data_IF_557964843209
#
_entry.id   IF_557964843209
#
_cell.length_a   1.000
_cell.length_b   1.000
_cell.length_c   1.000
_cell.angle_alpha   90.00
_cell.angle_beta   90.00
_cell.angle_gamma   90.00
#
_symmetry.space_group_name_H-M   'P 1'
#
loop_
_entity.id
_entity.type
_entity.pdbx_description
1 polymer ?
#
# COMPACT_ATOMS: atom_id res chain seq x y z
N UNK A 1 15.89 56.24 0.03
CA UNK A 1 14.51 56.43 0.67
C UNK A 1 13.48 55.28 -0.04
N UNK A 2 13.35 55.89 -1.75
CA UNK A 2 12.31 55.09 -2.72
C UNK A 2 13.07 53.68 -3.05
N UNK A 3 14.49 53.30 -3.41
CA UNK A 3 14.99 52.42 -3.38
C UNK A 3 14.97 51.59 -2.44
N UNK A 4 14.60 51.93 -1.42
CA UNK A 4 15.11 50.83 0.28
C UNK A 4 13.39 50.12 -0.16
N UNK A 5 12.46 51.46 -0.39
CA UNK A 5 11.01 50.85 -0.64
C UNK A 5 10.89 49.61 -1.69
N UNK A 6 11.19 50.31 -2.65
CA UNK A 6 11.44 49.25 -3.66
C UNK A 6 11.62 47.57 -3.38
N UNK A 7 13.30 47.44 -3.10
CA UNK A 7 14.13 46.77 -2.45
C UNK A 7 13.02 46.03 -1.48
N UNK A 8 11.93 46.42 -0.35
CA UNK A 8 11.13 45.63 0.50
C UNK A 8 10.29 45.07 0.01
N UNK A 9 9.31 45.52 -0.83
CA UNK A 9 8.29 45.21 -2.45
C UNK A 9 8.46 43.82 -1.73
N UNK A 10 9.82 43.89 -3.11
CA UNK A 10 10.04 42.51 -3.91
C UNK A 10 10.21 41.60 -3.17
N UNK A 11 11.18 41.86 -2.16
CA UNK A 11 11.08 40.32 -0.87
C UNK A 11 9.77 40.46 -0.29
N UNK A 12 9.07 41.26 -0.08
CA UNK A 12 7.33 40.21 0.03
C UNK A 12 6.86 39.85 -0.76
N UNK A 13 6.98 39.82 -2.34
CA UNK A 13 6.33 39.08 -3.59
C UNK A 13 6.62 37.59 -2.96
N UNK A 14 8.17 37.54 -3.49
CA UNK A 14 8.97 36.56 -3.40
C UNK A 14 8.32 35.39 -1.95
N UNK A 15 8.03 35.95 -0.99
CA UNK A 15 7.76 35.25 0.39
C UNK A 15 6.25 34.99 0.12
N UNK A 16 5.13 35.50 -0.17
CA UNK A 16 3.73 35.35 -0.82
C UNK A 16 3.59 34.44 -2.14
N UNK A 17 4.62 34.50 -3.33
CA UNK A 17 4.83 33.44 -4.19
C UNK A 17 4.95 32.23 -3.52
N UNK A 18 5.99 32.04 -2.61
CA UNK A 18 6.69 31.08 -2.17
C UNK A 18 5.69 30.19 -1.08
N UNK A 19 5.05 30.68 -0.65
CA UNK A 19 3.99 30.13 0.69
C UNK A 19 3.12 29.89 -0.13
N UNK A 20 2.29 31.12 -0.94
CA UNK A 20 1.15 29.86 -1.73
C UNK A 20 1.40 28.93 -1.92
N UNK A 21 2.60 28.72 -2.95
CA UNK A 21 2.89 27.49 -3.80
C UNK A 21 2.88 26.44 -2.37
N UNK A 22 3.42 26.41 -1.48
CA UNK A 22 3.57 25.29 -0.30
C UNK A 22 2.25 25.04 -0.12
N UNK A 23 1.12 26.25 0.22
CA UNK A 23 -0.29 26.03 0.25
C UNK A 23 -1.30 25.06 -0.79
N UNK A 24 -1.28 25.35 -1.71
CA UNK A 24 -1.73 24.73 -2.86
C UNK A 24 -0.88 23.24 -3.32
N UNK A 25 0.46 22.72 -3.08
CA UNK A 25 0.59 21.55 -2.67
C UNK A 25 0.60 20.86 -1.29
N UNK A 26 0.20 21.49 -0.04
CA UNK A 26 -0.72 20.71 1.01
C UNK A 26 -2.23 20.30 0.54
N UNK A 27 -2.80 21.16 -0.17
CA UNK A 27 -4.17 21.35 -0.74
C UNK A 27 -4.31 19.85 -1.94
N UNK A 28 -3.66 19.81 -2.38
CA UNK A 28 -3.61 18.75 -3.21
C UNK A 28 -3.07 17.34 -2.79
N UNK A 29 -2.21 17.13 -1.94
CA UNK A 29 -2.20 16.06 -1.32
C UNK A 29 -3.20 15.57 -0.21
N UNK A 30 -3.60 16.79 0.46
CA UNK A 30 -5.11 16.54 0.80
C UNK A 30 -6.24 15.87 0.03
N UNK A 31 -6.76 16.53 -1.35
CA UNK A 31 -7.61 16.22 -1.98
C UNK A 31 -7.02 14.94 -2.66
N UNK A 32 -6.11 14.74 -2.83
CA UNK A 32 -5.84 13.37 -2.99
C UNK A 32 -6.05 12.11 -2.13
N UNK A 33 -5.79 12.40 -0.71
CA UNK A 33 -6.27 11.48 0.66
C UNK A 33 -7.51 11.58 0.88
N UNK A 34 -8.41 12.36 0.14
CA UNK A 34 -9.79 12.67 0.40
C UNK A 34 -10.34 11.74 -0.28
N UNK A 35 -9.81 11.59 -1.90
CA UNK A 35 -10.62 10.98 -2.88
C UNK A 35 -10.41 9.21 -2.60
N UNK A 36 -9.89 9.14 -1.17
CA UNK A 36 -9.62 7.43 -0.52
C UNK A 36 -10.20 7.24 0.08
N UNK A 37 -10.44 8.23 1.46
CA UNK A 37 -11.42 8.00 2.39
C UNK A 37 -12.73 9.47 2.78
N UNK A 38 -13.50 9.08 3.41
CA UNK A 38 -15.24 10.27 3.66
C UNK A 38 -14.44 11.40 4.49
N UNK A 39 -14.92 12.34 3.31
CA UNK A 39 -15.23 13.82 3.54
C UNK A 39 -15.64 14.49 4.64
N UNK A 40 -15.05 15.30 5.49
CA UNK A 40 -15.63 15.83 6.35
C UNK A 40 -15.83 17.41 5.76
N UNK A 41 -17.13 17.79 5.63
CA UNK A 41 -17.65 18.79 5.22
C UNK A 41 -16.75 20.25 5.46
N UNK A 42 -16.16 20.55 6.66
CA UNK A 42 -15.06 21.77 6.69
C UNK A 42 -13.56 21.23 6.24
N UNK A 43 -13.48 20.20 5.59
CA UNK A 43 -12.52 20.41 4.51
C UNK A 43 -12.62 20.80 3.77
N UNK A 44 -13.76 20.80 3.08
CA UNK A 44 -14.46 21.43 1.71
C UNK A 44 -14.21 23.15 1.75
N UNK A 45 -15.16 23.39 2.92
CA UNK A 45 -15.04 24.70 2.74
C UNK A 45 -14.05 25.05 2.92
N UNK A 46 -12.50 24.67 3.27
CA UNK A 46 -11.43 25.20 3.62
C UNK A 46 -10.53 25.31 1.95
N UNK A 47 -10.82 24.50 1.68
CA UNK A 47 -10.50 23.79 0.19
C UNK A 47 -11.08 25.25 -0.97
N UNK A 48 -11.89 25.57 -0.80
CA UNK A 48 -12.83 26.42 -1.89
C UNK A 48 -12.12 27.68 -1.35
N UNK A 49 -11.98 27.93 -0.02
CA UNK A 49 -10.91 28.91 0.36
C UNK A 49 -9.70 29.35 -0.20
N UNK A 50 -8.83 28.36 -0.36
CA UNK A 50 -7.49 28.31 -0.66
C UNK A 50 -7.61 28.42 -2.23
N UNK A 51 -8.65 27.74 -3.10
CA UNK A 51 -8.77 27.96 -4.45
C UNK A 51 -9.08 29.98 -4.54
N UNK A 52 -9.74 30.28 -3.59
CA UNK A 52 -10.20 31.97 -3.74
C UNK A 52 -9.05 32.79 -3.84
N UNK A 53 -8.20 32.11 -2.34
CA UNK A 53 -6.62 32.83 -2.17
C UNK A 53 -6.09 32.84 -3.62
N UNK A 54 -6.04 31.18 -4.30
CA UNK A 54 -5.17 31.39 -5.02
C UNK A 54 -5.35 31.94 -6.12
N UNK A 55 -6.79 32.32 -6.94
CA UNK A 55 -6.75 33.49 -8.14
C UNK A 55 -6.60 34.91 -7.14
N UNK A 56 -6.66 35.49 -6.16
CA UNK A 56 -6.22 36.67 -5.69
C UNK A 56 -5.01 36.42 -5.52
N UNK A 57 -4.05 35.67 -4.92
CA UNK A 57 -2.72 35.91 -5.18
C UNK A 57 -1.70 36.09 -6.80
N UNK A 58 -2.80 35.31 -8.15
CA UNK A 58 -2.35 35.16 -9.19
C UNK A 58 -2.50 36.82 -9.96
N UNK A 59 -3.91 37.18 -9.66
CA UNK A 59 -3.99 38.89 -9.52
C UNK A 59 -3.13 39.87 -9.14
N UNK A 60 -2.81 39.88 -7.85
CA UNK A 60 -2.04 40.64 -7.41
C UNK A 60 -0.72 40.96 -7.78
N UNK A 61 -0.46 39.39 -7.89
CA UNK A 61 0.93 38.87 -8.37
C UNK A 61 1.49 39.66 -9.84
N UNK A 62 0.43 39.13 -11.05
CA UNK A 62 0.26 40.14 -11.94
C UNK A 62 0.54 41.77 -12.22
N UNK A 63 -0.82 42.15 -10.95
CA UNK A 63 -0.74 43.33 -10.82
C UNK A 63 0.63 44.07 -10.58
N UNK A 64 1.43 43.71 -9.71
CA UNK A 64 2.77 44.00 -9.20
C UNK A 64 3.87 43.63 -10.10
N UNK A 65 3.54 42.72 -10.97
CA UNK A 65 4.49 42.80 -12.03
C UNK A 65 4.68 43.41 -13.40
N UNK A 66 3.19 43.65 -13.39
CA UNK A 66 3.18 45.07 -15.04
C UNK A 66 3.58 46.68 -14.09
N UNK A 67 3.27 46.70 -13.02
CA UNK A 67 4.16 48.18 -12.37
C UNK A 67 5.76 47.77 -12.94
N UNK A 68 6.03 47.07 -11.87
CA UNK A 68 7.76 46.35 -11.91
C UNK A 68 8.26 46.86 -13.46
N UNK A 69 7.58 46.24 -14.18
CA UNK A 69 8.17 46.08 -15.62
C UNK A 69 7.51 47.47 -16.27
N UNK A 70 6.44 48.01 -16.14
CA UNK A 70 6.16 49.39 -16.59
C UNK A 70 6.52 50.39 -15.67
N UNK A 71 7.79 51.15 -15.54
CA UNK A 71 7.99 52.16 -14.51
C UNK A 71 7.20 53.29 -14.41
N UNK A 72 7.27 53.49 -15.88
CA UNK A 72 6.21 54.59 -16.78
C UNK A 72 4.97 54.81 -16.14
N UNK A 73 4.22 53.97 -16.26
CA UNK A 73 2.75 53.72 -15.54
C UNK A 73 3.25 54.45 -13.97
N UNK A 74 3.63 54.23 -13.17
CA UNK A 74 3.96 54.70 -11.69
C UNK A 74 3.51 56.61 -12.13
N UNK A 75 4.43 56.82 -13.09
CA UNK A 75 4.19 58.71 -12.96
C UNK A 75 3.01 59.50 -13.87
N UNK A 76 1.55 58.58 -14.00
CA UNK A 76 0.17 59.13 -14.11
C UNK A 76 -0.52 58.55 -12.74
N UNK A 77 -0.34 57.87 -11.88
CA UNK A 77 -1.25 57.76 -11.02
C UNK A 77 -0.73 57.13 -9.24
N UNK A 78 -0.58 57.90 -8.51
CA UNK A 78 -0.02 57.75 -7.48
C UNK A 78 -0.34 56.65 -6.38
N UNK A 79 -0.67 55.53 -6.50
CA UNK A 79 -1.08 55.06 -5.98
C UNK A 79 0.41 53.43 -5.82
N UNK A 80 1.43 53.57 -5.51
CA UNK A 80 2.70 52.83 -5.44
C UNK A 80 2.74 51.86 -4.22
N UNK A 81 2.36 52.68 -2.88
CA UNK A 81 2.14 52.09 -1.78
C UNK A 81 1.17 51.47 -1.46
N UNK A 82 0.05 51.24 -2.21
CA UNK A 82 -0.92 50.18 -1.75
C UNK A 82 -0.80 48.50 -2.39
N UNK A 83 0.13 48.52 -3.35
CA UNK A 83 0.23 47.03 -3.56
C UNK A 83 1.20 46.47 -2.85
N UNK A 84 2.12 47.31 -2.21
CA UNK A 84 3.17 46.31 -1.52
C UNK A 84 2.55 46.06 -0.28
N UNK A 85 1.65 46.72 0.36
CA UNK A 85 0.40 46.62 1.33
C UNK A 85 -0.23 45.67 1.59
N UNK A 86 -0.91 45.68 0.17
CA UNK A 86 -2.39 44.73 -0.49
C UNK A 86 -1.38 43.58 0.02
N UNK A 87 0.24 42.97 -0.93
CA UNK A 87 0.89 41.96 -0.97
C UNK A 87 1.37 41.71 0.61
N UNK A 88 1.48 42.52 1.70
CA UNK A 88 2.02 42.33 2.75
C UNK A 88 0.62 41.29 4.04
N UNK A 89 -0.19 42.21 3.47
CA UNK A 89 -1.88 41.64 4.17
C UNK A 89 -2.22 40.23 3.58
N UNK A 90 -1.63 39.90 2.38
CA UNK A 90 -2.19 38.33 1.65
C UNK A 90 -1.08 37.20 1.88
N UNK A 91 -0.28 38.16 1.90
CA UNK A 91 0.97 37.23 3.08
C UNK A 91 0.46 36.33 4.29
N UNK A 92 -0.56 37.40 5.18
CA UNK A 92 -0.74 36.80 6.42
C UNK A 92 -2.18 35.91 6.20
N UNK A 93 -3.00 36.22 4.83
CA UNK A 93 -4.12 35.07 4.78
C UNK A 93 -3.36 33.79 4.15
N UNK A 94 -2.61 33.92 3.35
CA UNK A 94 -1.67 32.72 2.90
C UNK A 94 -1.65 31.89 4.42
N UNK A 95 -0.79 32.70 4.90
CA UNK A 95 -0.42 31.69 6.37
C UNK A 95 -0.72 31.48 7.14
N UNK A 96 -2.45 32.14 7.33
CA UNK A 96 -3.45 31.70 8.54
C UNK A 96 -4.17 30.57 7.76
N UNK A 97 -4.35 30.03 6.45
CA UNK A 97 -4.95 29.26 5.50
C UNK A 97 -3.96 27.83 5.76
N UNK A 98 -2.88 28.43 5.83
CA UNK A 98 -1.54 26.98 5.96
C UNK A 98 -1.08 26.37 7.01
N UNK A 99 -1.47 27.83 8.22
CA UNK A 99 -1.50 26.59 9.33
C UNK A 99 -2.74 25.85 9.60
N UNK A 100 -4.12 26.27 9.50
CA UNK A 100 -5.21 25.58 9.01
C UNK A 100 -5.30 24.29 8.42
N UNK A 101 -4.83 24.43 7.04
CA UNK A 101 -4.14 23.53 6.46
C UNK A 101 -3.37 22.26 7.06
N UNK A 102 -2.45 22.32 7.86
CA UNK A 102 -1.79 21.74 8.56
C UNK A 102 -2.18 20.58 9.85
N UNK A 103 -3.06 21.48 10.50
CA UNK A 103 -4.21 20.79 11.24
C UNK A 103 -4.77 19.79 10.93
N UNK A 104 -5.85 20.31 9.43
CA UNK A 104 -7.03 20.00 8.94
C UNK A 104 -5.85 18.27 8.78
N UNK A 105 -4.72 18.22 8.20
CA UNK A 105 -3.83 16.80 7.51
C UNK A 105 -3.50 16.29 8.92
N UNK A 106 -2.83 16.77 9.73
CA UNK A 106 -2.63 15.73 10.89
C UNK A 106 -3.38 15.50 11.38
N UNK A 107 -5.15 16.09 11.52
CA UNK A 107 -6.64 15.01 11.72
C UNK A 107 -6.91 14.25 10.60
N UNK A 108 -6.44 14.43 9.43
CA UNK A 108 -6.20 13.39 8.37
C UNK A 108 -5.46 11.78 8.47
N UNK A 109 -4.40 12.18 8.65
CA UNK A 109 -2.84 10.91 8.90
C UNK A 109 -3.61 10.47 10.10
N UNK A 110 -4.33 11.45 11.66
CA UNK A 110 -4.25 10.21 12.30
C UNK A 110 -5.74 9.71 12.57
N UNK A 111 -6.65 9.93 11.65
CA UNK A 111 -7.65 9.09 11.22
C UNK A 111 -7.61 7.78 10.07
N UNK A 112 -6.56 8.37 9.30
CA UNK A 112 -6.48 7.19 8.28
C UNK A 112 -5.50 6.10 8.87
N UNK A 113 -6.14 4.65 8.91
CA UNK A 113 -5.35 3.99 9.24
C UNK A 113 -4.33 3.70 8.27
N UNK A 114 -3.46 3.51 9.14
CA UNK A 114 -1.98 3.55 8.59
C UNK A 114 -1.49 2.61 7.96
N UNK A 115 -0.94 2.85 6.51
CA UNK A 115 -1.34 1.74 5.32
C UNK A 115 -0.50 0.55 6.00
N UNK A 116 -1.70 -0.59 6.09
CA UNK A 116 -1.52 -1.63 6.97
C UNK A 116 -0.25 -2.20 5.20
N UNK A 117 0.98 -2.03 5.78
CA UNK A 117 1.82 -3.44 4.97
C UNK A 117 1.14 -4.77 4.66
N UNK A 118 0.56 -4.84 3.80
CA UNK A 118 -0.48 -6.09 3.55
C UNK A 118 0.49 -7.45 2.54
N UNK A 119 0.78 -8.36 2.86
CA UNK A 119 1.43 -8.94 2.45
C UNK A 119 0.75 -10.36 1.97
N UNK A 120 0.54 -10.09 0.36
CA UNK A 120 -0.48 -11.25 -0.23
C UNK A 120 -0.02 -12.65 -1.10
N UNK A 121 -0.44 -13.73 -0.58
CA UNK A 121 0.00 -14.83 -0.88
C UNK A 121 -0.98 -15.32 -2.40
N UNK A 122 -0.23 -15.73 -3.26
CA UNK A 122 -0.75 -16.21 -4.94
C UNK A 122 -0.22 -17.79 -4.62
N UNK A 123 -1.14 -19.03 -4.51
CA UNK A 123 -1.05 -20.07 -5.10
C UNK A 123 -1.46 -20.74 -6.66
N UNK A 124 -0.56 -21.04 -7.43
CA UNK A 124 -1.18 -21.56 -8.52
C UNK A 124 -0.33 -22.70 -8.97
N UNK A 125 -0.66 -23.63 -9.91
CA UNK A 125 -0.12 -25.11 -10.53
C UNK A 125 0.56 -24.40 -11.43
N UNK A 126 0.62 -23.00 -12.28
CA UNK A 126 1.18 -23.04 -13.16
C UNK A 126 2.20 -21.73 -13.08
N UNK A 127 3.69 -21.57 -12.88
CA UNK A 127 3.92 -20.64 -12.26
C UNK A 127 4.52 -19.33 -13.57
N UNK A 128 3.89 -20.10 -14.66
CA UNK A 128 3.82 -18.39 -15.75
C UNK A 128 2.75 -17.81 -15.11
N UNK A 129 1.47 -18.08 -14.55
CA UNK A 129 -0.06 -17.54 -14.02
C UNK A 129 1.18 -16.54 -13.03
N UNK A 130 1.83 -16.95 -11.91
CA UNK A 130 2.72 -16.06 -11.10
C UNK A 130 3.18 -15.02 -11.54
N UNK A 131 3.89 -15.43 -12.62
CA UNK A 131 5.09 -14.66 -12.81
C UNK A 131 4.36 -13.55 -13.98
N UNK A 132 2.95 -13.88 -14.61
CA UNK A 132 2.24 -12.61 -15.04
C UNK A 132 1.95 -11.89 -13.94
N UNK A 133 1.57 -12.09 -12.65
CA UNK A 133 0.79 -11.54 -12.05
C UNK A 133 1.87 -10.12 -11.09
N UNK A 134 3.20 -10.63 -11.61
CA UNK A 134 4.64 -9.65 -11.23
C UNK A 134 4.61 -9.95 -9.49
N UNK A 135 4.27 -10.94 -9.24
CA UNK A 135 5.06 -11.27 -8.26
C UNK A 135 6.44 -10.79 -7.17
N UNK A 136 6.86 -10.51 -5.78
CA UNK A 136 7.92 -10.07 -5.84
C UNK A 136 9.16 -11.51 -4.99
N UNK A 137 7.93 -12.56 -4.72
CA UNK A 137 8.86 -13.91 -4.58
C UNK A 137 8.10 -15.24 -4.80
N UNK A 138 8.76 -15.85 -5.46
CA UNK A 138 8.23 -17.24 -6.24
C UNK A 138 8.75 -18.76 -5.28
N UNK A 139 8.06 -19.33 -4.46
CA UNK A 139 8.41 -20.43 -3.46
C UNK A 139 7.69 -21.70 -4.70
N UNK A 140 8.42 -22.18 -4.87
CA UNK A 140 8.09 -23.93 -5.87
C UNK A 140 7.93 -24.86 -5.15
N UNK A 141 6.58 -25.30 -4.30
CA UNK A 141 6.81 -26.39 -3.56
C UNK A 141 6.45 -27.67 -4.01
N UNK A 142 7.58 -28.22 -4.13
CA UNK A 142 8.12 -29.74 -4.22
C UNK A 142 7.14 -30.77 -3.19
N UNK A 143 7.20 -31.88 -4.57
CA UNK A 143 6.39 -32.92 -3.11
C UNK A 143 7.55 -33.61 -2.33
N UNK A 144 7.24 -34.00 -1.29
CA UNK A 144 7.79 -34.43 -0.17
C UNK A 144 8.98 -35.47 -0.73
N UNK A 145 10.19 -35.18 0.04
CA UNK A 145 11.07 -36.44 0.00
C UNK A 145 10.75 -37.73 0.43
N UNK A 146 11.54 -38.98 -0.08
CA UNK A 146 10.70 -40.12 0.41
C UNK A 146 10.64 -40.02 1.87
N UNK A 147 11.51 -39.58 2.63
CA UNK A 147 11.70 -39.74 4.02
C UNK A 147 11.07 -38.82 4.52
N UNK A 148 10.55 -37.84 4.37
CA UNK A 148 9.83 -36.92 4.90
C UNK A 148 8.17 -37.58 4.74
N UNK A 149 7.83 -38.06 3.40
CA UNK A 149 6.39 -38.92 3.03
C UNK A 149 6.56 -39.73 4.26
N UNK A 150 7.54 -40.78 4.46
CA UNK A 150 7.37 -41.96 5.21
C UNK A 150 7.17 -41.39 6.87
N UNK A 151 7.62 -39.89 7.05
CA UNK A 151 7.88 -39.74 8.16
C UNK A 151 6.57 -38.82 8.58
N UNK A 152 5.80 -38.31 7.70
CA UNK A 152 4.47 -37.95 7.84
C UNK A 152 3.41 -38.96 7.68
N UNK A 153 3.52 -40.23 6.56
CA UNK A 153 2.67 -41.26 6.91
C UNK A 153 2.88 -41.72 8.62
N UNK A 154 3.72 -41.98 8.82
CA UNK A 154 4.01 -43.04 10.29
C UNK A 154 3.38 -41.65 11.30
N UNK A 155 3.24 -40.12 11.36
CA UNK A 155 2.73 -39.12 12.34
C UNK A 155 1.56 -39.45 12.10
N UNK A 156 0.89 -39.73 10.55
CA UNK A 156 -0.83 -40.02 10.56
C UNK A 156 -1.33 -41.16 11.22
N UNK A 157 -0.64 -42.05 10.93
CA UNK A 157 -1.03 -43.44 12.00
C UNK A 157 -0.66 -43.76 12.59
N UNK A 158 0.14 -43.34 13.35
CA UNK A 158 0.45 -43.43 14.70
C UNK A 158 2.01 -44.37 15.28
N UNK A 159 2.56 -44.46 16.22
CA UNK A 159 3.78 -45.31 16.85
C UNK A 159 3.27 -46.39 16.72
N UNK A 160 2.46 -47.33 16.35
CA UNK A 160 1.76 -48.71 16.87
C UNK A 160 2.40 -49.30 15.53
N UNK A 161 2.84 -48.06 14.20
CA UNK A 161 3.69 -48.59 12.67
C UNK A 161 4.86 -49.63 13.37
N UNK A 162 5.49 -48.98 14.09
CA UNK A 162 7.22 -49.23 14.86
C UNK A 162 7.14 -50.46 15.36
N UNK A 163 5.72 -50.93 15.77
CA UNK A 163 5.84 -52.28 16.49
C UNK A 163 5.85 -53.67 15.74
N UNK A 164 4.80 -53.86 14.37
CA UNK A 164 5.25 -54.86 13.62
C UNK A 164 5.86 -54.13 11.99
N UNK A 165 6.77 -55.12 11.75
CA UNK A 165 7.87 -54.77 10.37
C UNK A 165 7.39 -55.21 9.57
N UNK A 166 6.38 -56.13 9.64
CA UNK A 166 5.36 -56.00 7.74
C UNK A 166 4.71 -55.00 7.79
N UNK A 167 3.93 -53.83 8.65
CA UNK A 167 3.17 -52.90 8.44
C UNK A 167 4.18 -51.63 8.19
N UNK A 168 5.51 -51.61 8.72
CA UNK A 168 6.14 -50.73 7.96
C UNK A 168 6.94 -51.22 6.78
N UNK A 169 7.02 -52.46 5.81
CA UNK A 169 7.44 -52.46 4.82
C UNK A 169 6.17 -52.07 3.62
N UNK A 170 4.72 -52.41 4.26
CA UNK A 170 3.49 -51.58 3.53
C UNK A 170 3.68 -50.18 3.76
N UNK A 171 3.48 -49.65 4.71
CA UNK A 171 4.02 -48.26 4.61
C UNK A 171 4.92 -47.79 3.39
N UNK A 172 5.83 -47.93 3.78
CA UNK A 172 6.83 -47.59 2.78
C UNK A 172 6.66 -47.67 1.49
N UNK A 173 6.05 -48.91 0.74
CA UNK A 173 5.52 -48.88 -0.40
C UNK A 173 4.47 -47.96 -1.00
N UNK A 174 2.97 -48.41 0.20
CA UNK A 174 2.19 -47.26 0.02
C UNK A 174 2.99 -45.39 -0.31
N UNK A 175 3.66 -44.77 0.25
CA UNK A 175 4.21 -43.89 0.42
C UNK A 175 5.25 -43.89 -0.92
N UNK A 176 5.61 -44.81 -1.05
CA UNK A 176 6.66 -44.24 -2.69
C UNK A 176 5.29 -44.39 -3.71
N UNK A 177 4.27 -44.83 -3.76
CA UNK A 177 3.32 -45.08 -5.01
C UNK A 177 2.75 -43.69 -4.88
N UNK A 178 2.67 -42.93 -3.39
CA UNK A 178 2.21 -41.76 -3.31
C UNK A 178 3.09 -40.53 -4.34
N UNK A 179 4.08 -40.92 -4.85
CA UNK A 179 5.03 -39.81 -4.99
C UNK A 179 4.80 -38.61 -4.82
N UNK A 180 5.19 -38.84 -3.15
CA UNK A 180 5.77 -37.23 -1.99
C UNK A 180 4.49 -36.69 -2.31
N UNK A 181 3.51 -37.01 -2.35
CA UNK A 181 1.65 -35.76 -2.53
C UNK A 181 1.15 -36.07 -1.25
N UNK A 182 1.57 -35.14 -0.59
CA UNK A 182 0.53 -34.80 0.71
C UNK A 182 -0.22 -35.08 1.31
N UNK A 183 -1.53 -35.06 0.34
CA UNK A 183 -2.52 -35.42 0.06
C UNK A 183 -3.33 -36.99 -0.03
N UNK A 184 -2.09 -37.44 -0.62
CA UNK A 184 -2.43 -38.90 -0.84
C UNK A 184 -1.95 -39.51 0.26
N UNK A 185 -0.47 -39.17 0.92
CA UNK A 185 -0.80 -39.79 2.02
C UNK A 185 -1.30 -39.86 2.96
N UNK A 186 -2.11 -38.55 3.76
CA UNK A 186 -2.93 -38.38 4.50
C UNK A 186 -4.03 -39.09 4.03
N UNK A 187 -4.79 -39.25 3.55
CA UNK A 187 -5.92 -40.28 2.58
C UNK A 187 -5.51 -41.79 3.18
N UNK A 188 -4.06 -42.42 2.70
CA UNK A 188 -3.54 -43.95 2.80
C UNK A 188 -3.37 -44.24 4.65
N UNK A 189 -2.87 -42.89 5.03
CA UNK A 189 -2.38 -43.33 6.30
C UNK A 189 -3.53 -43.22 7.20
N UNK A 190 -4.35 -42.39 7.17
CA UNK A 190 -6.19 -42.01 7.64
C UNK A 190 -6.51 -43.55 7.26
N UNK A 191 -6.24 -44.30 6.48
CA UNK A 191 -7.25 -45.84 6.07
C UNK A 191 -6.36 -46.77 6.66
N UNK A 192 -5.50 -47.10 6.62
CA UNK A 192 -4.51 -48.01 7.46
C UNK A 192 -4.79 -47.84 8.96
N UNK A 193 -4.57 -46.50 9.51
CA UNK A 193 -5.24 -46.40 10.74
C UNK A 193 -6.30 -47.11 11.62
N UNK A 194 -7.76 -46.68 10.57
CA UNK A 194 -8.58 -47.57 10.51
C UNK A 194 -8.80 -48.57 10.85
N UNK A 195 -8.09 -49.16 9.68
CA UNK A 195 -7.71 -50.72 9.56
C UNK A 195 -7.29 -51.27 10.72
N UNK A 196 -6.26 -50.92 12.05
CA UNK A 196 -6.02 -51.42 12.71
C UNK A 196 -6.75 -51.42 14.05
N UNK A 197 -7.90 -50.68 13.62
CA UNK A 197 -9.00 -50.66 15.01
C UNK A 197 -10.37 -52.10 15.14
N UNK A 198 -10.39 -52.53 14.37
CA UNK A 198 -10.88 -53.94 14.08
C UNK A 198 -10.59 -54.68 12.36
N UNK A 199 -9.64 -55.74 12.75
CA UNK A 199 -9.68 -56.69 11.23
C UNK A 199 -8.68 -58.13 11.85
N UNK A 200 -9.08 -59.35 11.79
CA UNK A 200 -8.13 -60.75 12.19
C UNK A 200 -7.31 -60.54 10.56
N UNK A 201 -6.35 -60.27 10.86
CA UNK A 201 -5.62 -60.47 9.32
C UNK A 201 -6.06 -61.98 8.10
N UNK A 202 -6.78 -61.79 7.86
CA UNK A 202 -7.52 -62.92 6.56
C UNK A 202 -7.07 -62.69 5.71
N UNK A 203 -6.24 -63.38 4.98
CA UNK A 203 -5.82 -62.90 3.74
C UNK A 203 -6.77 -62.07 2.41
N UNK A 204 -6.44 -60.69 1.95
CA UNK A 204 -6.57 -60.56 0.91
C UNK A 204 -5.39 -59.35 -0.27
N UNK A 205 -5.40 -60.49 -1.34
CA UNK A 205 -4.37 -59.74 -2.11
C UNK A 205 -5.09 -58.95 -3.10
N UNK A 206 -4.90 -57.71 -3.07
CA UNK A 206 -5.44 -56.58 -3.54
C UNK A 206 -4.61 -56.33 -4.95
N UNK A 207 -4.67 -56.09 -5.88
CA UNK A 207 -3.65 -55.80 -7.13
C UNK A 207 -3.72 -54.74 -7.08
N UNK A 208 -2.56 -53.59 -6.99
CA UNK A 208 -2.44 -52.56 -6.94
C UNK A 208 -2.08 -52.30 -8.70
N UNK A 209 -3.15 -51.60 -8.85
CA UNK A 209 -3.11 -51.42 -10.35
C UNK A 209 -2.18 -50.31 -10.79
N UNK A 210 -1.32 -50.57 -11.93
CA UNK A 210 -0.27 -49.82 -12.40
C UNK A 210 -0.94 -48.52 -12.82
N UNK A 211 -0.88 -47.07 -12.78
CA UNK A 211 -0.73 -45.85 -13.32
C UNK A 211 0.45 -45.85 -14.44
N UNK A 212 0.85 -46.25 -15.66
CA UNK A 212 1.25 -45.97 -16.75
C UNK A 212 1.08 -44.76 -16.85
N UNK A 213 2.59 -44.10 -17.04
CA UNK A 213 2.67 -42.17 -16.86
C UNK A 213 2.05 -41.91 -18.51
#
# INVERSE_FOLDING_TARGET
>A
MALEAAAAGAAVETAVTEKARELWELRNGIREGISQNRIRPDTTEWMANVEMNESEVIELDTKYNDRKNHPWKLFRFGKGASLSKDMAEKYKQVLSLWEEGKRKRGVLDAELPKRVDCKVVLASRDLGICREMDVDETINVKPLSSDEAFNMFKEKVGEFINSIPRVVQVGQLVVRECGGLPLLIDKFAKTFKRMGGNVSIGGCTGKFAKFDE
#
